data_IF_958359744426
#
_entry.id   IF_958359744426
#
_cell.length_a   1.000
_cell.length_b   1.000
_cell.length_c   1.000
_cell.angle_alpha   90.00
_cell.angle_beta   90.00
_cell.angle_gamma   90.00
#
_symmetry.space_group_name_H-M   'P 1'
#
loop_
_entity.id
_entity.type
_entity.pdbx_description
1 polymer ?
#
# COMPACT_ATOMS: atom_id res chain seq x y z
N UNK A 1 15.61 24.40 -0.45
CA UNK A 1 14.32 23.62 0.38
C UNK A 1 15.29 22.48 0.87
N UNK A 2 15.04 21.50 1.70
CA UNK A 2 15.52 20.36 1.85
C UNK A 2 15.00 19.00 0.97
N UNK A 3 13.95 19.23 0.83
CA UNK A 3 13.72 18.10 -0.49
C UNK A 3 13.71 19.56 -2.10
N UNK A 4 12.85 20.11 -2.43
CA UNK A 4 13.09 21.01 -3.67
C UNK A 4 13.25 22.50 -2.65
N UNK A 5 14.04 22.99 -4.23
CA UNK A 5 14.29 24.73 -4.24
C UNK A 5 14.42 24.71 -5.53
N UNK A 6 13.01 25.85 -5.50
CA UNK A 6 13.11 26.48 -7.03
C UNK A 6 13.31 28.31 -6.80
N UNK A 7 13.81 28.77 -7.69
CA UNK A 7 14.31 29.95 -7.56
C UNK A 7 13.76 30.61 -9.13
N UNK A 8 12.57 31.56 -9.69
CA UNK A 8 12.69 32.12 -10.27
C UNK A 8 11.71 31.48 -11.22
N UNK A 9 11.28 29.92 -10.69
CA UNK A 9 10.60 29.14 -11.74
C UNK A 9 9.11 28.49 -11.24
N UNK A 10 8.05 27.92 -12.40
CA UNK A 10 6.97 27.37 -12.14
C UNK A 10 7.20 25.91 -12.00
N UNK A 11 6.49 25.14 -11.30
CA UNK A 11 6.36 23.78 -11.54
C UNK A 11 4.93 22.94 -11.26
N UNK A 12 4.76 21.90 -11.24
CA UNK A 12 3.51 21.24 -11.17
C UNK A 12 3.63 20.15 -10.52
N UNK A 13 3.54 19.98 -9.18
CA UNK A 13 4.01 18.70 -8.04
C UNK A 13 2.36 18.04 -8.58
N UNK A 14 1.99 17.03 -8.74
CA UNK A 14 1.06 15.94 -8.75
C UNK A 14 1.55 14.76 -8.72
N UNK A 15 0.47 14.35 -7.63
CA UNK A 15 1.06 12.52 -6.75
C UNK A 15 2.44 12.64 -6.33
N UNK A 16 3.27 13.50 -5.36
CA UNK A 16 4.65 13.58 -4.79
C UNK A 16 4.04 13.72 -3.17
N UNK A 17 5.18 12.86 -3.09
CA UNK A 17 5.49 13.00 -1.65
C UNK A 17 6.85 13.55 -0.89
N UNK A 18 6.63 14.64 -0.37
CA UNK A 18 7.60 15.45 0.04
C UNK A 18 7.42 15.28 1.02
N UNK A 19 9.03 14.09 1.99
CA UNK A 19 8.97 13.63 3.05
C UNK A 19 9.90 13.80 3.80
N UNK A 20 10.23 13.87 5.02
CA UNK A 20 11.65 13.29 6.24
C UNK A 20 12.67 14.25 5.39
N UNK A 21 12.71 15.42 4.80
CA UNK A 21 13.65 16.06 4.64
C UNK A 21 13.93 17.57 5.97
N UNK A 22 15.49 17.93 5.35
CA UNK A 22 16.32 18.77 6.55
C UNK A 22 16.46 19.96 5.56
N UNK A 23 16.35 21.52 6.10
CA UNK A 23 17.14 22.49 5.28
C UNK A 23 17.19 23.74 6.69
N UNK A 24 17.78 24.39 6.23
CA UNK A 24 17.54 25.91 6.59
C UNK A 24 16.37 26.70 6.53
N UNK A 25 15.58 26.55 5.54
CA UNK A 25 13.95 27.38 5.42
C UNK A 25 13.45 26.04 4.19
N UNK A 26 12.68 25.51 4.08
CA UNK A 26 11.29 25.16 3.59
C UNK A 26 12.46 23.98 3.69
N UNK A 27 12.01 23.19 4.51
CA UNK A 27 12.68 21.66 4.79
C UNK A 27 12.42 20.62 3.59
N UNK A 28 10.98 21.01 3.21
CA UNK A 28 10.18 20.56 2.60
C UNK A 28 10.22 20.65 0.96
N UNK A 29 9.48 22.09 0.82
CA UNK A 29 9.62 22.86 -0.73
C UNK A 29 10.56 24.84 -0.02
N UNK A 30 10.91 24.55 -1.03
CA UNK A 30 11.36 26.63 -0.73
C UNK A 30 11.25 27.16 -2.56
N UNK A 31 10.34 27.83 -2.59
CA UNK A 31 9.78 28.63 -3.55
C UNK A 31 10.71 30.41 -3.54
N UNK A 32 11.15 30.86 -4.28
CA UNK A 32 11.97 31.99 -4.23
C UNK A 32 11.57 32.61 -5.59
N UNK A 33 10.41 33.81 -5.91
CA UNK A 33 10.24 34.17 -6.96
C UNK A 33 9.75 33.38 -7.65
N UNK A 34 9.25 32.28 -7.42
CA UNK A 34 8.38 31.31 -7.74
C UNK A 34 6.74 31.33 -7.92
N UNK A 35 6.15 30.79 -9.15
CA UNK A 35 4.77 31.44 -9.90
C UNK A 35 4.02 30.76 -10.36
N UNK A 36 2.95 30.80 -10.09
CA UNK A 36 2.01 29.56 -10.91
C UNK A 36 2.26 28.52 -10.62
N UNK A 37 2.68 28.33 -9.10
CA UNK A 37 2.90 26.70 -9.12
C UNK A 37 1.51 26.18 -8.30
N UNK A 38 2.00 24.34 -9.19
CA UNK A 38 0.24 24.02 -8.80
C UNK A 38 1.27 22.72 -8.05
N UNK A 39 0.35 22.08 -7.15
CA UNK A 39 0.61 21.38 -6.28
C UNK A 39 -1.13 20.22 -5.69
N UNK A 40 -1.02 19.42 -6.56
CA UNK A 40 -2.31 18.52 -6.60
C UNK A 40 -1.69 17.34 -6.05
N UNK A 41 -2.34 16.64 -4.86
CA UNK A 41 -2.34 15.17 -4.52
C UNK A 41 -0.95 14.77 -4.07
N UNK A 42 -0.49 15.75 -3.02
CA UNK A 42 0.91 16.34 -2.54
C UNK A 42 0.55 15.75 -1.06
N UNK A 43 1.74 15.17 -1.06
CA UNK A 43 1.67 14.61 0.99
C UNK A 43 3.08 15.77 1.17
N UNK A 44 3.03 16.42 2.26
CA UNK A 44 4.33 16.83 2.78
C UNK A 44 4.08 16.63 4.52
N UNK A 45 5.20 15.91 4.76
CA UNK A 45 5.38 15.53 6.07
C UNK A 45 6.54 15.29 6.72
N UNK A 46 6.46 15.37 7.69
CA UNK A 46 7.87 15.32 8.72
C UNK A 46 9.27 16.08 8.13
N UNK A 47 8.82 17.07 7.50
CA UNK A 47 10.11 17.88 6.71
C UNK A 47 10.26 18.90 7.91
N UNK A 48 11.64 19.02 8.01
CA UNK A 48 12.11 20.04 9.21
C UNK A 48 13.24 21.09 8.72
N UNK A 49 12.96 22.01 9.46
CA UNK A 49 13.80 23.26 9.09
C UNK A 49 14.06 24.71 10.48
N UNK A 50 14.93 25.37 10.05
CA UNK A 50 15.28 26.39 11.28
C UNK A 50 14.34 27.30 11.09
N UNK A 51 13.73 27.65 9.84
CA UNK A 51 12.51 28.57 9.83
C UNK A 51 11.24 27.67 9.81
N UNK A 52 11.01 27.12 8.66
CA UNK A 52 9.79 26.60 8.17
C UNK A 52 10.01 25.30 7.69
N UNK A 53 9.45 24.14 8.45
CA UNK A 53 9.72 22.35 8.02
C UNK A 53 8.99 22.53 6.14
N UNK A 54 7.58 22.99 6.42
CA UNK A 54 7.14 22.85 5.13
C UNK A 54 7.43 23.05 3.66
N UNK A 55 5.93 24.41 3.75
CA UNK A 55 6.26 25.07 2.52
C UNK A 55 6.47 26.54 2.73
N UNK A 56 7.72 26.76 2.06
CA UNK A 56 8.34 27.94 2.06
C UNK A 56 8.18 28.91 0.72
N UNK A 57 7.14 29.74 0.67
CA UNK A 57 7.00 30.72 -0.21
C UNK A 57 7.17 32.45 -0.14
N UNK A 58 8.30 32.64 -1.31
CA UNK A 58 8.55 33.99 -0.65
C UNK A 58 8.97 34.98 -2.24
N UNK A 59 8.22 35.70 -2.36
CA UNK A 59 9.11 36.82 -3.37
C UNK A 59 9.94 37.86 -3.29
N UNK A 60 10.60 38.02 -3.58
CA UNK A 60 11.31 39.02 -4.35
C UNK A 60 10.97 39.55 -5.35
N UNK A 61 10.73 41.21 -5.35
CA UNK A 61 10.35 42.38 -6.08
C UNK A 61 10.53 41.84 -7.68
N UNK A 62 9.40 41.21 -8.03
CA UNK A 62 8.99 41.68 -9.16
C UNK A 62 8.22 42.36 -10.09
N UNK A 63 8.71 43.45 -11.17
CA UNK A 63 8.39 44.35 -11.46
C UNK A 63 6.52 43.89 -12.32
N UNK A 64 5.24 44.47 -11.81
CA UNK A 64 4.50 44.54 -11.92
C UNK A 64 3.31 43.12 -13.19
N UNK A 65 3.09 42.61 -12.27
CA UNK A 65 2.01 41.34 -12.76
C UNK A 65 1.58 40.78 -11.24
N UNK A 66 -0.17 40.37 -11.30
CA UNK A 66 -1.03 39.43 -10.44
C UNK A 66 0.00 38.40 -10.76
N UNK A 67 0.33 37.88 -9.90
CA UNK A 67 0.82 36.48 -9.92
C UNK A 67 0.76 35.75 -8.55
N UNK A 68 0.13 34.18 -8.93
CA UNK A 68 -0.19 33.44 -8.02
C UNK A 68 1.17 32.71 -7.31
N UNK A 69 1.33 32.81 -6.16
CA UNK A 69 2.54 31.89 -5.58
C UNK A 69 2.23 30.29 -5.89
N UNK A 70 0.94 29.66 -5.10
CA UNK A 70 0.86 28.23 -5.56
C UNK A 70 -0.74 28.10 -5.80
N UNK A 71 -1.18 27.23 -6.01
CA UNK A 71 -2.50 26.24 -5.82
C UNK A 71 -2.15 25.34 -5.18
N UNK A 72 -2.44 25.23 -4.16
CA UNK A 72 -2.43 23.82 -3.22
C UNK A 72 -3.86 23.05 -3.15
N UNK A 73 -3.98 22.07 -3.77
CA UNK A 73 -5.36 21.11 -3.73
C UNK A 73 -5.09 19.84 -3.46
N UNK A 74 -6.33 18.90 -2.50
CA UNK A 74 -6.24 17.72 -2.47
C UNK A 74 -5.19 17.08 -1.81
N UNK A 75 -4.46 18.00 -0.88
CA UNK A 75 -3.29 17.28 -0.24
C UNK A 75 -3.16 17.16 1.04
N UNK A 76 -2.12 17.00 1.50
CA UNK A 76 -1.78 16.40 3.08
C UNK A 76 -0.44 17.40 2.79
N UNK A 77 -0.75 18.46 4.17
CA UNK A 77 0.10 19.10 5.07
C UNK A 77 -0.03 19.01 6.22
N UNK A 78 1.21 17.93 7.09
CA UNK A 78 1.53 17.81 8.43
C UNK A 78 2.78 17.77 8.95
N UNK A 79 3.04 17.91 10.39
CA UNK A 79 4.02 17.40 11.36
C UNK A 79 5.13 17.94 10.60
N UNK A 80 5.03 19.21 9.79
CA UNK A 80 6.88 19.88 9.71
C UNK A 80 6.85 20.58 10.29
N UNK A 81 6.61 21.05 11.83
CA UNK A 81 6.76 22.04 13.04
C UNK A 81 5.68 23.59 12.05
N UNK A 82 6.76 23.93 11.30
CA UNK A 82 5.82 24.62 10.66
C UNK A 82 5.28 24.74 9.61
N UNK A 83 4.03 24.86 8.91
CA UNK A 83 3.57 24.07 8.07
C UNK A 83 3.45 25.04 6.70
N UNK A 84 3.45 26.05 7.08
CA UNK A 84 3.39 26.98 5.45
C UNK A 84 3.70 28.35 6.38
N UNK A 85 4.61 28.68 4.81
CA UNK A 85 5.08 30.58 5.38
C UNK A 85 4.84 30.97 3.76
N UNK A 86 4.31 32.22 4.16
CA UNK A 86 3.89 32.88 2.91
C UNK A 86 3.91 34.32 2.88
N UNK A 87 5.32 34.56 2.19
CA UNK A 87 5.62 35.78 2.28
C UNK A 87 6.09 36.70 0.90
N UNK A 88 6.52 38.41 1.31
CA UNK A 88 7.25 39.02 0.30
C UNK A 88 7.79 40.03 0.65
N UNK A 89 8.88 40.76 0.18
CA UNK A 89 9.63 42.27 0.30
C UNK A 89 8.71 43.07 0.53
N UNK A 90 7.80 43.47 -0.51
CA UNK A 90 6.94 45.18 -0.40
C UNK A 90 5.76 44.24 -0.32
N UNK A 91 4.99 45.29 0.52
CA UNK A 91 3.02 45.47 0.28
C UNK A 91 2.69 45.55 -0.70
N UNK A 92 2.86 45.25 -1.82
CA UNK A 92 2.36 45.19 -3.28
C UNK A 92 1.04 45.18 -3.28
N UNK A 93 -0.25 44.58 -4.15
CA UNK A 93 -1.25 44.05 -4.23
C UNK A 93 -0.66 42.85 -5.59
N UNK A 94 -0.70 41.64 -5.31
CA UNK A 94 -1.35 40.69 -6.77
C UNK A 94 0.05 39.09 -6.19
N UNK A 95 0.43 38.95 -5.30
CA UNK A 95 0.74 37.30 -4.29
C UNK A 95 0.12 36.74 -3.47
N UNK A 96 -0.77 35.33 -4.33
CA UNK A 96 -1.78 35.15 -3.67
C UNK A 96 -1.11 33.31 -3.17
N UNK A 97 -1.95 32.97 -2.43
CA UNK A 97 -1.84 31.33 -2.03
C UNK A 97 -3.23 30.99 -2.18
N UNK A 98 -3.59 30.15 -2.96
CA UNK A 98 -4.97 29.16 -2.64
C UNK A 98 -4.69 28.03 -2.56
N UNK A 99 -5.72 27.63 -1.27
CA UNK A 99 -5.85 26.38 -0.70
C UNK A 99 -7.30 25.76 -0.82
N UNK A 100 -7.54 24.99 -1.04
CA UNK A 100 -8.63 24.03 -1.24
C UNK A 100 -8.57 22.14 -0.79
N UNK A 101 -9.69 21.74 -0.28
CA UNK A 101 -9.65 20.14 -0.30
C UNK A 101 -8.41 19.93 0.10
N UNK A 102 -7.63 20.52 1.48
CA UNK A 102 -6.89 19.95 1.95
C UNK A 102 -6.25 19.50 3.40
N UNK A 103 -6.27 18.83 3.70
CA UNK A 103 -5.80 18.35 5.55
C UNK A 103 -4.41 19.45 5.40
N UNK A 104 -4.79 20.17 6.32
CA UNK A 104 -3.50 21.09 7.07
C UNK A 104 -3.54 20.97 8.56
N UNK A 105 -2.36 20.88 9.05
CA UNK A 105 -2.10 20.50 10.52
C UNK A 105 -2.47 22.28 11.06
N UNK A 106 -3.42 22.57 12.30
CA UNK A 106 -3.66 23.62 12.70
C UNK A 106 -4.48 24.70 11.67
N UNK A 107 -4.75 24.34 10.27
CA UNK A 107 -6.01 24.78 9.56
C UNK A 107 -5.08 25.50 9.18
N UNK A 108 -6.11 27.11 8.90
CA UNK A 108 -5.61 28.42 8.47
C UNK A 108 -4.74 29.29 9.17
N UNK A 109 -4.99 28.63 10.44
CA UNK A 109 -4.17 29.36 11.63
C UNK A 109 -2.80 29.28 11.38
N UNK A 110 -2.46 28.13 10.87
CA UNK A 110 -1.07 27.33 10.80
C UNK A 110 -0.10 28.08 9.85
N UNK A 111 -0.43 28.72 8.57
CA UNK A 111 -0.25 29.61 7.83
C UNK A 111 0.27 30.98 8.20
N UNK A 112 2.10 31.19 8.26
CA UNK A 112 2.52 31.82 8.32
C UNK A 112 2.61 32.72 7.56
N UNK A 113 2.30 34.46 7.47
CA UNK A 113 2.38 35.38 6.40
C UNK A 113 3.38 36.66 7.28
N UNK A 114 4.16 37.15 6.19
CA UNK A 114 5.12 38.51 5.81
C UNK A 114 4.26 39.12 4.98
N UNK A 115 4.20 40.52 5.18
CA UNK A 115 3.85 41.74 4.58
C UNK A 115 2.05 41.62 3.49
N UNK A 116 1.59 40.63 4.30
CA UNK A 116 0.30 40.87 4.45
C UNK A 116 -0.13 40.22 3.20
N UNK A 117 0.51 39.29 2.47
CA UNK A 117 0.15 38.62 0.78
C UNK A 117 -1.04 38.14 1.13
N UNK A 118 -2.08 37.87 0.20
CA UNK A 118 -3.76 37.27 0.07
C UNK A 118 -3.60 35.67 0.52
N UNK A 119 -4.83 35.28 1.26
CA UNK A 119 -4.35 34.04 1.26
C UNK A 119 -6.25 33.45 0.68
N UNK A 120 -6.43 32.73 -0.26
CA UNK A 120 -7.62 32.30 -0.34
C UNK A 120 -7.74 30.69 0.19
N UNK A 121 -8.80 31.17 1.24
CA UNK A 121 -9.14 29.53 1.95
C UNK A 121 -10.04 29.22 1.32
N UNK A 122 -10.25 28.14 0.21
CA UNK A 122 -11.51 27.46 -0.65
C UNK A 122 -12.16 26.76 0.42
N UNK A 123 -13.11 25.52 -0.40
CA UNK A 123 -13.66 24.62 0.95
C UNK A 123 -13.05 23.44 0.34
N UNK A 124 -13.57 22.63 1.65
CA UNK A 124 -12.94 21.25 1.89
C UNK A 124 -11.38 21.12 2.08
N UNK A 125 -10.82 22.18 3.02
CA UNK A 125 -9.69 21.90 4.11
C UNK A 125 -10.27 21.75 5.52
N UNK A 126 -9.44 20.80 6.03
CA UNK A 126 -9.94 20.32 7.49
C UNK A 126 -8.64 20.30 8.13
N UNK A 127 -8.15 19.46 9.44
CA UNK A 127 -7.49 19.00 10.19
C UNK A 127 -7.80 18.14 11.39
N UNK A 128 -7.44 16.87 10.18
CA UNK A 128 -7.19 15.59 10.88
C UNK A 128 -6.27 14.64 10.58
N UNK A 129 -6.35 13.94 11.46
CA UNK A 129 -5.10 12.69 11.21
C UNK A 129 -5.38 11.83 10.53
N UNK A 130 -4.27 11.47 9.03
CA UNK A 130 -4.60 11.04 8.15
C UNK A 130 -4.67 9.36 8.37
N UNK A 131 -4.00 9.14 9.57
CA UNK A 131 -3.35 7.64 10.11
C UNK A 131 -3.07 7.21 8.91
N UNK A 132 -1.60 7.67 8.55
CA UNK A 132 -0.58 6.90 8.43
C UNK A 132 -0.39 5.46 8.46
N UNK A 133 0.25 4.84 7.70
CA UNK A 133 0.55 3.13 7.97
C UNK A 133 1.89 2.62 8.92
N UNK A 134 2.95 3.57 8.28
CA UNK A 134 4.09 3.31 9.34
C UNK A 134 4.72 4.24 8.99
N UNK A 135 4.62 6.31 9.41
CA UNK A 135 5.64 7.10 8.63
C UNK A 135 6.79 7.00 8.89
N UNK A 136 7.28 6.47 10.29
CA UNK A 136 8.73 6.07 10.46
C UNK A 136 9.32 5.29 10.00
N UNK A 137 8.80 4.47 9.17
CA UNK A 137 9.34 3.43 7.88
C UNK A 137 9.46 4.10 6.61
N UNK A 138 9.11 5.32 6.32
CA UNK A 138 8.67 5.98 5.13
C UNK A 138 7.32 5.70 4.46
N UNK A 139 6.43 4.97 5.42
CA UNK A 139 5.02 4.79 4.48
C UNK A 139 3.70 5.09 5.10
N UNK A 140 4.19 6.34 3.89
CA UNK A 140 2.81 7.49 4.11
C UNK A 140 1.58 6.77 3.50
N UNK A 141 0.90 5.64 2.95
CA UNK A 141 -0.24 5.19 2.70
C UNK A 141 -0.94 5.21 3.74
N UNK A 142 -2.59 5.74 3.13
CA UNK A 142 -3.90 6.10 4.41
C UNK A 142 -4.07 4.35 4.87
N UNK A 143 -4.26 4.22 6.71
CA UNK A 143 -5.07 3.30 6.56
C UNK A 143 -6.84 3.90 6.30
N UNK A 144 -7.11 2.25 6.48
CA UNK A 144 -8.81 2.18 6.13
C UNK A 144 -9.68 3.01 7.14
N UNK A 145 -9.28 3.57 8.19
CA UNK A 145 -9.74 4.84 9.02
C UNK A 145 -9.60 6.09 9.20
N UNK A 146 -8.56 6.31 8.20
CA UNK A 146 -8.07 8.09 7.58
C UNK A 146 -9.37 8.69 7.96
N UNK A 147 -9.59 9.67 7.85
CA UNK A 147 -10.55 10.60 7.66
C UNK A 147 -10.14 11.26 6.52
N UNK A 148 -8.91 11.20 5.71
CA UNK A 148 -8.40 11.94 4.06
C UNK A 148 -9.28 10.73 3.00
N UNK A 149 -9.62 9.44 3.46
CA UNK A 149 -10.23 8.90 2.61
C UNK A 149 -12.11 9.61 2.04
N UNK A 150 -11.68 9.76 0.63
CA UNK A 150 -12.99 10.41 -0.22
C UNK A 150 -13.26 11.01 0.11
N UNK A 151 -12.00 12.50 0.54
CA UNK A 151 -12.46 13.28 0.94
C UNK A 151 -11.98 15.08 -0.05
N UNK A 152 -11.42 14.81 -0.76
CA UNK A 152 -11.17 14.75 -2.14
C UNK A 152 -11.90 16.28 -2.88
N UNK A 153 -11.46 16.79 -3.84
CA UNK A 153 -11.86 17.38 -4.67
C UNK A 153 -13.10 16.45 -5.77
N UNK A 154 -14.49 16.77 -5.33
CA UNK A 154 -16.22 16.11 -5.54
C UNK A 154 -15.49 16.40 -7.58
N UNK A 155 -15.12 16.95 -7.94
CA UNK A 155 -14.69 17.61 -9.50
C UNK A 155 -13.34 16.74 -9.57
N UNK A 156 -12.67 16.26 -9.38
CA UNK A 156 -11.45 15.87 -9.38
C UNK A 156 -11.66 13.97 -10.38
N UNK A 157 -10.82 13.84 -11.07
CA UNK A 157 -11.17 12.44 -11.41
C UNK A 157 -11.18 11.25 -9.59
N UNK A 158 -11.93 10.28 -10.01
CA UNK A 158 -11.95 9.30 -9.37
C UNK A 158 -10.60 8.77 -8.87
N UNK A 159 -10.17 7.87 -7.74
CA UNK A 159 -9.25 6.93 -7.68
C UNK A 159 -9.39 5.46 -8.75
N UNK A 160 -8.10 4.77 -8.68
CA UNK A 160 -8.46 3.77 -9.43
C UNK A 160 -9.77 2.70 -8.81
N UNK A 161 -9.88 2.73 -7.35
CA UNK A 161 -11.01 1.70 -7.20
C UNK A 161 -12.53 2.80 -7.55
N UNK A 162 -12.47 3.26 -7.99
CA UNK A 162 -13.65 4.18 -8.50
C UNK A 162 -14.47 4.82 -7.49
N UNK A 163 -13.67 5.42 -6.34
CA UNK A 163 -14.59 6.38 -4.98
C UNK A 163 -14.06 7.75 -5.47
N UNK A 164 -14.38 8.20 -4.32
CA UNK A 164 -13.81 10.07 -4.43
C UNK A 164 -12.68 9.75 -4.56
N UNK A 165 -12.10 10.95 -5.14
CA UNK A 165 -10.18 10.70 -4.48
C UNK A 165 -9.89 11.43 -3.62
N UNK A 166 -9.09 10.70 -2.70
CA UNK A 166 -8.53 10.54 -1.51
C UNK A 166 -7.67 11.78 -1.39
N UNK A 167 -7.31 12.53 -0.30
CA UNK A 167 -6.45 13.50 -0.24
C UNK A 167 -4.49 12.92 -0.15
N UNK A 168 -3.84 13.57 -0.77
CA UNK A 168 -2.79 13.26 -0.58
C UNK A 168 -1.63 12.69 -1.90
N UNK A 169 -0.51 12.28 -1.74
CA UNK A 169 -0.30 11.68 -2.80
C UNK A 169 0.00 9.74 -3.27
N UNK A 170 -1.20 9.02 -2.30
CA UNK A 170 -1.38 7.90 -2.28
C UNK A 170 -2.89 8.02 -1.78
N UNK A 171 -3.56 6.89 -2.57
CA UNK A 171 -4.93 6.86 -2.37
C UNK A 171 -5.27 5.34 -1.54
N UNK A 172 -6.41 4.97 -1.10
CA UNK A 172 -6.51 3.92 -0.69
C UNK A 172 -7.41 2.60 -1.39
N UNK A 173 -6.79 1.78 -1.74
CA UNK A 173 -7.76 1.81 -2.44
C UNK A 173 -8.22 0.31 -1.45
N UNK A 174 -9.97 1.01 -1.49
CA UNK A 174 -10.84 0.33 -0.61
C UNK A 174 -11.50 -1.15 -1.03
N UNK A 175 -11.02 -1.81 -1.90
CA UNK A 175 -10.91 -3.21 -2.51
C UNK A 175 -9.49 -4.14 -2.19
N UNK A 176 -9.09 -3.47 -1.12
CA UNK A 176 -7.94 -4.49 -0.01
C UNK A 176 -8.91 -5.04 0.35
N UNK A 177 -8.61 -6.52 1.14
CA UNK A 177 -9.22 -7.43 1.96
C UNK A 177 -7.75 -7.66 2.85
N UNK A 178 -7.65 -7.54 4.43
CA UNK A 178 -7.07 -7.74 4.94
C UNK A 178 -7.39 -9.39 5.60
N UNK A 179 -6.28 -10.24 5.37
CA UNK A 179 -6.13 -11.73 5.37
C UNK A 179 -5.01 -11.85 6.68
N UNK A 180 -5.63 -12.55 8.26
CA UNK A 180 -4.87 -12.75 8.83
C UNK A 180 -4.69 -14.09 9.04
N UNK A 181 -3.31 -14.26 9.35
CA UNK A 181 -2.62 -15.70 9.67
C UNK A 181 -2.05 -16.10 10.75
N UNK A 182 -2.63 -17.27 11.38
CA UNK A 182 -2.23 -17.72 12.55
C UNK A 182 -1.31 -19.05 12.14
N UNK A 183 0.17 -19.18 11.96
CA UNK A 183 0.91 -19.90 11.85
C UNK A 183 1.85 -20.62 13.06
N UNK A 184 1.48 -22.13 13.55
CA UNK A 184 1.68 -22.92 14.83
C UNK A 184 3.48 -22.87 14.71
N UNK A 185 3.91 -23.03 15.63
CA UNK A 185 5.75 -23.79 16.06
C UNK A 185 5.24 -24.91 15.21
N UNK A 186 6.74 -24.90 14.25
CA UNK A 186 7.00 -26.35 13.40
C UNK A 186 6.19 -25.82 12.01
N UNK A 187 6.02 -26.97 11.32
CA UNK A 187 5.65 -26.72 9.54
C UNK A 187 4.22 -26.45 9.71
N UNK A 188 4.00 -26.17 8.42
CA UNK A 188 2.63 -25.50 8.04
C UNK A 188 2.68 -25.41 6.67
N UNK A 189 1.41 -25.77 5.42
CA UNK A 189 1.55 -25.38 4.16
C UNK A 189 0.41 -24.21 4.02
N UNK A 190 0.77 -22.94 3.75
CA UNK A 190 0.16 -21.49 3.90
C UNK A 190 -0.05 -21.48 2.16
N UNK A 191 -1.19 -20.65 1.80
CA UNK A 191 -1.52 -19.70 0.50
C UNK A 191 -2.17 -18.69 0.98
N UNK A 192 -2.29 -17.69 0.09
CA UNK A 192 -2.43 -16.28 -0.49
C UNK A 192 -3.92 -16.63 -0.80
N UNK A 193 -4.88 -15.76 -0.42
CA UNK A 193 -6.37 -15.90 -1.28
C UNK A 193 -6.20 -14.47 -1.53
N UNK A 194 -5.61 -13.63 -1.68
CA UNK A 194 -5.60 -12.09 -2.25
C UNK A 194 -3.66 -12.10 -3.25
N UNK A 195 -4.22 -10.91 -4.12
CA UNK A 195 -3.47 -10.37 -5.04
C UNK A 195 -2.57 -9.27 -4.51
N UNK A 196 -1.35 -9.58 -4.02
CA UNK A 196 -0.40 -8.22 -3.71
C UNK A 196 -0.10 -7.63 -4.70
N UNK A 197 0.10 -6.22 -4.51
CA UNK A 197 0.46 -5.00 -4.92
C UNK A 197 2.15 -5.56 -4.96
N UNK A 198 3.01 -5.32 -3.66
CA UNK A 198 4.44 -6.17 -4.06
C UNK A 198 4.17 -7.61 -3.52
N UNK A 199 4.78 -8.39 -4.45
CA UNK A 199 4.98 -9.91 -4.13
C UNK A 199 6.10 -10.47 -3.95
N UNK A 200 7.13 -9.61 -3.75
CA UNK A 200 8.64 -10.36 -3.29
C UNK A 200 8.18 -10.62 -2.32
N UNK A 201 9.25 -11.81 -2.15
CA UNK A 201 9.09 -12.04 -0.87
C UNK A 201 9.41 -12.28 0.10
N UNK A 202 10.59 -11.14 0.16
CA UNK A 202 11.01 -10.76 1.36
C UNK A 202 10.01 -9.61 2.17
N UNK A 203 9.28 -9.04 1.32
CA UNK A 203 8.29 -7.98 1.75
C UNK A 203 6.80 -8.96 2.14
N UNK A 204 6.55 -9.78 1.35
CA UNK A 204 5.59 -11.11 1.86
C UNK A 204 6.10 -11.33 3.60
N UNK A 205 6.93 -11.90 3.76
CA UNK A 205 7.60 -12.26 5.03
C UNK A 205 8.30 -11.57 5.59
N UNK A 206 8.29 -10.24 5.45
CA UNK A 206 8.72 -8.89 6.25
C UNK A 206 8.33 -8.98 8.27
N UNK A 207 6.84 -9.00 7.98
CA UNK A 207 6.31 -8.98 9.60
C UNK A 207 6.93 -10.42 10.45
N UNK A 208 7.29 -11.27 9.71
CA UNK A 208 8.03 -12.53 10.24
C UNK A 208 9.47 -12.63 10.61
N UNK A 209 10.21 -11.91 9.40
CA UNK A 209 11.53 -11.33 9.80
C UNK A 209 12.03 -10.49 10.62
N UNK A 210 11.25 -9.42 10.79
CA UNK A 210 11.86 -8.44 11.79
C UNK A 210 10.95 -9.13 13.59
N UNK A 211 10.17 -9.91 13.57
CA UNK A 211 10.18 -10.81 14.60
C UNK A 211 10.75 -12.02 14.82
N UNK A 212 11.31 -12.51 13.90
CA UNK A 212 12.54 -13.55 13.88
C UNK A 212 12.60 -14.78 14.23
N UNK A 213 10.97 -14.97 13.77
CA UNK A 213 10.38 -16.02 14.24
C UNK A 213 10.47 -17.16 12.66
N UNK A 214 10.90 -16.74 11.22
CA UNK A 214 10.82 -17.47 10.12
C UNK A 214 12.01 -18.47 10.36
N UNK A 215 12.03 -19.66 10.02
CA UNK A 215 13.23 -20.38 10.14
C UNK A 215 13.21 -20.77 8.74
N UNK A 216 12.27 -21.39 7.92
CA UNK A 216 12.25 -21.86 6.33
C UNK A 216 11.15 -21.01 5.38
N UNK A 217 10.85 -20.80 4.50
CA UNK A 217 9.73 -21.38 3.57
C UNK A 217 10.60 -21.83 2.14
N UNK A 218 9.51 -22.86 1.61
CA UNK A 218 9.68 -23.19 0.68
C UNK A 218 8.60 -23.66 -0.84
N UNK A 219 8.68 -23.72 -1.96
CA UNK A 219 7.59 -23.59 -2.51
C UNK A 219 8.11 -25.42 -3.36
N UNK A 220 7.01 -25.75 -4.29
CA UNK A 220 6.77 -26.90 -4.76
C UNK A 220 8.01 -26.94 -5.82
N UNK A 221 8.71 -26.38 -6.04
CA UNK A 221 9.86 -26.91 -7.21
C UNK A 221 11.19 -26.80 -5.85
N UNK A 222 11.52 -26.56 -4.91
CA UNK A 222 12.27 -26.59 -4.14
C UNK A 222 13.49 -25.63 -4.06
N UNK A 223 12.47 -24.29 -4.40
CA UNK A 223 13.01 -22.72 -4.41
C UNK A 223 12.89 -22.85 -2.37
N UNK A 224 13.62 -22.29 -1.94
CA UNK A 224 13.24 -21.87 -0.59
C UNK A 224 13.92 -20.71 -0.24
N UNK A 225 13.58 -20.06 1.17
CA UNK A 225 14.10 -18.70 1.72
C UNK A 225 14.50 -19.45 3.29
N UNK A 226 15.65 -19.20 3.65
CA UNK A 226 15.92 -19.20 4.77
C UNK A 226 16.83 -18.52 5.78
N UNK A 227 16.32 -17.59 6.56
CA UNK A 227 16.51 -16.05 6.93
C UNK A 227 17.96 -16.84 8.09
N UNK A 228 17.99 -17.55 9.02
CA UNK A 228 19.11 -18.24 9.37
C UNK A 228 20.70 -18.33 8.46
N UNK A 229 20.50 -18.76 7.08
CA UNK A 229 22.04 -18.77 6.42
C UNK A 229 21.55 -17.90 5.37
N UNK A 230 21.39 -16.61 5.86
CA UNK A 230 20.97 -15.17 4.52
C UNK A 230 20.67 -15.63 3.06
N UNK A 231 20.02 -16.77 2.91
CA UNK A 231 19.75 -17.58 1.76
C UNK A 231 18.08 -17.44 1.43
N UNK A 232 17.68 -16.56 -0.08
CA UNK A 232 17.00 -16.88 -0.64
C UNK A 232 16.88 -16.87 -2.00
N UNK A 233 16.32 -18.23 -2.72
CA UNK A 233 15.94 -17.99 -4.11
C UNK A 233 14.92 -18.01 -4.59
N UNK A 234 13.70 -18.41 -3.76
CA UNK A 234 12.18 -17.66 -4.00
C UNK A 234 12.01 -16.05 -4.50
N UNK A 235 12.30 -15.33 -5.44
CA UNK A 235 11.94 -14.15 -5.88
C UNK A 235 11.38 -13.32 -5.24
N UNK A 236 9.70 -13.94 -5.47
CA UNK A 236 8.70 -13.35 -5.97
C UNK A 236 7.35 -14.88 -5.14
N UNK A 237 6.50 -14.48 -4.29
CA UNK A 237 5.18 -14.68 -3.88
C UNK A 237 4.20 -15.56 -5.59
N UNK A 238 4.17 -16.41 -5.92
CA UNK A 238 3.16 -16.91 -6.52
C UNK A 238 1.58 -17.02 -5.99
N UNK A 239 0.56 -15.94 -6.58
CA UNK A 239 -0.45 -16.48 -6.04
C UNK A 239 -1.29 -18.35 -6.13
N UNK A 240 -1.12 -18.72 -6.90
CA UNK A 240 -1.77 -19.85 -7.67
C UNK A 240 -1.02 -21.18 -6.56
N UNK A 241 0.44 -21.22 -6.11
CA UNK A 241 0.73 -22.02 -4.95
C UNK A 241 0.58 -21.72 -3.92
N UNK A 242 0.70 -22.65 -3.24
CA UNK A 242 0.71 -22.85 -1.75
C UNK A 242 2.42 -22.86 -1.50
N UNK A 243 3.07 -22.88 -0.01
CA UNK A 243 4.12 -22.75 0.54
C UNK A 243 3.97 -23.45 1.13
N UNK A 244 5.36 -24.32 2.12
CA UNK A 244 5.59 -24.96 3.07
C UNK A 244 6.33 -23.75 3.65
N UNK A 245 5.48 -23.72 5.16
CA UNK A 245 6.75 -22.28 5.80
C UNK A 245 6.99 -23.20 7.57
N UNK A 246 7.95 -23.00 7.79
CA UNK A 246 8.34 -23.21 9.03
C UNK A 246 9.04 -22.07 10.06
N UNK A 247 8.15 -22.58 11.21
CA UNK A 247 8.72 -20.84 12.43
C UNK A 247 9.08 -21.54 13.41
N UNK A 248 10.08 -21.25 13.82
CA UNK A 248 10.48 -21.31 15.34
C UNK A 248 9.69 -21.07 16.69
N UNK A 249 8.90 -20.30 16.30
CA UNK A 249 7.49 -19.95 17.63
C UNK A 249 5.79 -19.75 17.03
N UNK A 250 5.21 -20.00 17.25
CA UNK A 250 3.65 -19.50 16.77
C UNK A 250 3.63 -17.97 16.30
N UNK A 251 3.37 -17.28 15.16
CA UNK A 251 3.22 -16.07 15.08
C UNK A 251 2.16 -15.46 14.14
N UNK A 252 1.46 -14.56 14.41
CA UNK A 252 0.20 -13.81 14.10
C UNK A 252 0.73 -13.00 12.92
N UNK A 253 0.66 -13.03 11.78
CA UNK A 253 0.54 -11.91 10.51
C UNK A 253 -0.28 -11.19 9.63
N UNK A 254 -0.52 -10.06 8.99
CA UNK A 254 -1.02 -9.77 8.71
C UNK A 254 -1.13 -9.68 6.98
N UNK A 255 -1.82 -10.06 5.86
CA UNK A 255 -1.62 -9.36 4.19
C UNK A 255 -2.90 -9.14 3.84
N UNK A 256 -2.35 -7.44 3.25
CA UNK A 256 -3.07 -6.89 2.63
C UNK A 256 -3.32 -7.24 1.34
N UNK A 257 -4.46 -7.32 0.62
CA UNK A 257 -4.29 -7.10 -1.25
C UNK A 257 -5.71 -7.51 -1.29
N UNK A 258 -5.94 -7.27 -3.12
CA UNK A 258 -7.11 -7.35 -3.29
C UNK A 258 -7.74 -8.65 -3.67
N UNK A 259 -8.86 -9.06 -3.43
CA UNK A 259 -9.86 -10.44 -3.86
C UNK A 259 -9.13 -10.95 -4.98
N UNK A 260 -8.76 -11.95 -5.00
CA UNK A 260 -8.70 -12.86 -6.50
C UNK A 260 -10.06 -13.31 -7.23
N UNK A 261 -9.79 -12.79 -8.72
CA UNK A 261 -10.97 -13.40 -9.42
C UNK A 261 -11.21 -14.82 -9.48
N UNK A 262 -12.86 -15.26 -9.03
CA UNK A 262 -13.38 -16.82 -9.03
C UNK A 262 -12.91 -17.41 -10.40
N UNK A 263 -12.51 -16.83 -11.30
CA UNK A 263 -11.65 -17.70 -12.52
C UNK A 263 -10.48 -17.58 -13.02
N UNK A 264 -9.98 -17.95 -11.52
CA UNK A 264 -8.42 -18.02 -11.62
C UNK A 264 -7.74 -19.22 -12.24
N UNK A 265 -7.00 -19.52 -13.13
CA UNK A 265 -6.73 -20.57 -13.82
C UNK A 265 -5.59 -20.88 -13.16
N UNK A 266 -5.25 -22.35 -12.32
CA UNK A 266 -4.16 -23.07 -11.45
C UNK A 266 -3.38 -23.69 -12.32
N UNK A 267 -2.49 -23.29 -12.86
CA UNK A 267 -1.82 -24.06 -14.06
C UNK A 267 -1.19 -25.44 -13.25
N UNK A 268 -1.29 -26.96 -13.23
CA UNK A 268 -0.29 -27.94 -12.60
C UNK A 268 0.10 -28.56 -13.79
N UNK A 269 1.42 -29.36 -12.84
CA UNK A 269 2.20 -30.21 -13.58
C UNK A 269 2.35 -31.65 -13.14
N UNK A 270 2.31 -32.85 -13.89
CA UNK A 270 2.10 -33.79 -14.00
C UNK A 270 3.17 -34.18 -12.38
N UNK A 271 2.53 -34.61 -11.34
CA UNK A 271 3.48 -35.39 -10.08
C UNK A 271 2.76 -34.17 -9.15
N UNK A 272 3.29 -33.73 -8.25
CA UNK A 272 3.32 -33.48 -6.98
C UNK A 272 3.28 -31.88 -6.99
N UNK A 273 2.30 -31.07 -6.95
CA UNK A 273 2.19 -29.72 -6.90
C UNK A 273 2.20 -28.95 -5.55
N UNK A 274 2.15 -27.75 -4.82
CA UNK A 274 1.25 -27.23 -3.93
C UNK A 274 0.59 -26.31 -4.41
N UNK A 275 -0.94 -26.01 -3.64
CA UNK A 275 -1.89 -25.16 -4.47
C UNK A 275 -2.51 -24.42 -3.69
N UNK A 276 -2.49 -23.17 -4.10
CA UNK A 276 -3.18 -22.26 -2.97
C UNK A 276 -4.97 -22.82 -3.33
N UNK A 277 -5.37 -22.52 -2.21
CA UNK A 277 -6.78 -21.90 -1.74
C UNK A 277 -7.45 -20.72 -1.95
N UNK A 278 -7.89 -20.27 -2.85
CA UNK A 278 -8.86 -18.88 -2.90
C UNK A 278 -10.17 -18.39 -2.41
N UNK A 279 -11.16 -19.66 -2.74
CA UNK A 279 -12.34 -19.31 -2.33
C UNK A 279 -12.11 -18.62 -0.70
N UNK A 280 -13.43 -18.04 -0.74
CA UNK A 280 -13.83 -17.35 0.83
C UNK A 280 -14.29 -18.12 1.91
N UNK A 281 -15.26 -19.30 1.66
CA UNK A 281 -15.71 -20.21 2.44
C UNK A 281 -14.75 -21.92 2.61
N UNK A 282 -15.06 -22.42 3.42
CA UNK A 282 -14.76 -23.96 3.31
C UNK A 282 -15.27 -24.78 2.25
N UNK A 283 -14.64 -25.38 1.69
CA UNK A 283 -15.61 -26.37 0.83
C UNK A 283 -14.39 -27.39 1.14
N UNK A 284 -15.68 -28.77 0.43
CA UNK A 284 -15.28 -30.01 0.25
C UNK A 284 -14.83 -30.73 -0.51
N UNK A 285 -13.28 -31.14 -0.25
CA UNK A 285 -12.49 -31.36 -1.53
C UNK A 285 -12.74 -32.13 -2.50
N UNK A 286 -13.58 -32.46 -2.66
CA UNK A 286 -14.35 -33.19 -4.49
C UNK A 286 -14.83 -32.41 -4.78
N UNK A 287 -15.88 -31.07 -4.30
CA UNK A 287 -16.23 -29.66 -4.93
C UNK A 287 -15.37 -29.37 -5.09
N UNK A 288 -13.75 -28.91 -4.78
CA UNK A 288 -13.14 -27.75 -5.16
C UNK A 288 -12.04 -28.21 -5.81
N UNK A 289 -11.88 -29.70 -6.18
CA UNK A 289 -11.06 -30.17 -6.78
C UNK A 289 -11.87 -30.58 -8.32
N UNK A 290 -13.04 -30.83 -8.24
CA UNK A 290 -14.10 -31.09 -9.33
C UNK A 290 -13.15 -31.12 -10.44
N UNK A 291 -12.93 -29.49 -11.13
CA UNK A 291 -12.42 -29.21 -12.53
C UNK A 291 -10.85 -30.44 -12.81
N UNK A 292 -10.24 -31.11 -12.00
CA UNK A 292 -9.43 -32.08 -12.38
C UNK A 292 -9.39 -33.19 -11.55
N UNK A 293 -10.67 -34.05 -11.60
CA UNK A 293 -10.51 -34.68 -10.74
C UNK A 293 -10.35 -36.29 -11.82
N UNK A 294 -10.22 -35.95 -13.08
CA UNK A 294 -10.19 -37.27 -13.92
C UNK A 294 -8.15 -37.36 -13.87
N UNK A 295 -7.96 -36.28 -13.60
CA UNK A 295 -6.43 -36.28 -13.37
C UNK A 295 -5.92 -36.36 -11.86
N UNK A 296 -6.22 -36.17 -10.80
CA UNK A 296 -6.23 -36.21 -9.95
C UNK A 296 -5.60 -37.77 -8.93
N UNK A 297 -4.77 -38.09 -8.23
CA UNK A 297 -4.31 -38.97 -7.91
C UNK A 297 -3.96 -38.76 -6.22
N UNK A 298 -3.82 -37.58 -5.35
CA UNK A 298 -3.91 -37.99 -3.85
C UNK A 298 -3.64 -36.00 -3.49
N UNK A 299 -4.20 -35.95 -2.24
CA UNK A 299 -4.32 -34.86 -1.83
C UNK A 299 -4.15 -34.64 -0.54
N UNK A 300 -3.28 -33.62 0.03
CA UNK A 300 -2.89 -33.94 1.08
C UNK A 300 -2.85 -32.57 1.75
N UNK A 301 -3.34 -32.42 3.04
CA UNK A 301 -3.10 -31.03 4.17
C UNK A 301 -1.57 -31.03 4.73
N UNK A 302 -1.89 -30.12 5.85
CA UNK A 302 -0.30 -29.63 6.60
C UNK A 302 -0.57 -30.23 7.54
N UNK A 303 -1.20 -31.42 8.35
CA UNK A 303 -1.70 -31.74 9.20
C UNK A 303 -1.44 -34.14 9.14
N UNK A 304 -1.58 -34.26 7.79
CA UNK A 304 -1.22 -35.36 6.84
C UNK A 304 -2.57 -36.53 6.88
N UNK A 305 -3.81 -35.60 6.83
CA UNK A 305 -4.42 -36.26 6.25
C UNK A 305 -4.81 -36.03 4.80
N UNK A 306 -5.14 -36.89 4.41
CA UNK A 306 -5.12 -37.01 2.76
C UNK A 306 -6.38 -37.64 2.43
N UNK A 307 -7.19 -37.44 0.84
CA UNK A 307 -7.53 -38.27 0.06
C UNK A 307 -6.68 -38.65 -1.50
N UNK A 308 -7.19 -40.41 -1.21
CA UNK A 308 -6.24 -41.04 -1.90
C UNK A 308 -7.37 -41.65 -2.83
N UNK A 309 -7.35 -40.86 -4.21
CA UNK A 309 -8.51 -40.96 -5.23
C UNK A 309 -8.57 -42.84 -5.67
N UNK A 310 -7.06 -43.02 -6.39
CA UNK A 310 -7.34 -44.44 -6.54
C UNK A 310 -7.53 -45.57 -5.74
N UNK A 311 -7.67 -45.32 -4.47
CA UNK A 311 -8.30 -46.56 -3.34
C UNK A 311 -9.57 -45.84 -2.78
N UNK A 312 -9.86 -44.96 -3.23
CA UNK A 312 -11.14 -44.65 -2.85
C UNK A 312 -11.20 -44.01 -1.37
N UNK A 313 -10.14 -43.34 -0.73
CA UNK A 313 -10.02 -43.51 0.29
C UNK A 313 -9.94 -41.94 0.75
N UNK A 314 -10.82 -41.45 1.48
CA UNK A 314 -10.89 -39.73 1.72
C UNK A 314 -10.85 -39.35 3.30
N UNK A 315 -9.83 -38.94 4.08
CA UNK A 315 -10.09 -38.50 5.08
C UNK A 315 -9.86 -36.71 5.39
N UNK A 316 -9.91 -36.04 4.50
CA UNK A 316 -9.37 -34.82 4.19
C UNK A 316 -10.35 -34.03 4.82
N UNK A 317 -10.56 -32.99 5.77
CA UNK A 317 -11.39 -32.04 6.11
C UNK A 317 -11.35 -31.44 4.93
N UNK A 318 -12.69 -30.22 5.12
CA UNK A 318 -12.97 -29.34 3.90
C UNK A 318 -11.63 -28.34 3.71
N UNK A 319 -10.90 -28.37 2.80
CA UNK A 319 -10.28 -26.84 2.19
C UNK A 319 -10.54 -26.03 2.59
N UNK A 320 -9.88 -25.16 3.52
CA UNK A 320 -9.96 -23.66 4.29
C UNK A 320 -8.71 -22.77 3.37
N UNK A 321 -9.61 -21.32 3.12
CA UNK A 321 -8.62 -19.92 3.10
C UNK A 321 -7.28 -20.40 4.27
N UNK A 322 -6.33 -19.58 4.22
CA UNK A 322 -4.91 -19.22 4.59
C UNK A 322 -4.16 -21.13 4.15
N UNK A 323 -4.56 -22.00 3.85
CA UNK A 323 -4.16 -23.32 3.77
C UNK A 323 -3.45 -23.57 2.27
N UNK A 324 -2.34 -23.93 2.38
CA UNK A 324 -2.23 -24.69 0.83
C UNK A 324 -2.37 -26.01 0.89
N UNK A 325 -2.53 -26.57 -0.11
CA UNK A 325 -2.55 -28.56 -0.41
C UNK A 325 -1.63 -29.09 -1.23
N UNK A 326 -1.09 -30.39 -1.13
CA UNK A 326 -0.28 -30.92 -1.58
C UNK A 326 -1.03 -31.71 -2.78
N UNK A 327 -1.14 -31.49 -3.74
CA UNK A 327 -1.72 -31.93 -4.58
C UNK A 327 -0.98 -32.97 -6.01
N UNK A 328 -1.11 -34.50 -6.07
CA UNK A 328 -0.41 -35.26 -7.20
C UNK A 328 -1.36 -35.24 -8.17
N UNK A 329 -1.38 -34.96 -9.36
CA UNK A 329 -1.46 -35.49 -10.82
C UNK A 329 -0.68 -36.07 -12.12
N UNK A 330 -1.73 -36.73 -12.65
CA UNK A 330 -1.24 -37.89 -13.47
C UNK A 330 -0.87 -37.73 -14.80
N UNK A 331 -1.17 -36.26 -15.07
CA UNK A 331 -0.59 -35.64 -16.29
C UNK A 331 -0.94 -33.67 -15.91
N UNK A 332 -0.52 -33.24 -17.03
CA UNK A 332 -0.70 -31.36 -17.04
C UNK A 332 -2.03 -31.19 -17.05
N UNK A 333 -2.80 -30.34 -16.41
CA UNK A 333 -3.87 -29.82 -15.88
C UNK A 333 -4.31 -28.51 -15.82
N UNK A 334 -5.22 -27.87 -15.76
CA UNK A 334 -5.54 -26.68 -15.19
C UNK A 334 -6.74 -26.54 -14.17
N UNK A 335 -6.65 -26.33 -12.58
CA UNK A 335 -7.72 -26.41 -11.61
C UNK A 335 -8.18 -25.21 -11.73
N UNK A 336 -9.81 -24.89 -11.88
CA UNK A 336 -10.21 -23.94 -11.67
C UNK A 336 -11.43 -24.57 -10.17
N UNK A 337 -11.80 -23.42 -9.37
CA UNK A 337 -12.79 -23.53 -8.59
C UNK A 337 -13.90 -23.05 -8.75
N UNK A 338 -14.94 -23.91 -8.06
CA UNK A 338 -16.36 -23.52 -8.46
C UNK A 338 -16.67 -22.11 -7.82
N UNK A 339 -17.66 -21.23 -8.41
CA UNK A 339 -17.93 -20.24 -7.87
C UNK A 339 -18.17 -20.17 -6.64
N UNK A 340 -18.39 -19.59 -5.60
CA UNK A 340 -18.83 -19.85 -4.38
C UNK A 340 -20.52 -19.55 -4.21
N UNK A 341 -21.10 -19.01 -4.85
CA UNK A 341 -22.24 -18.88 -5.05
C UNK A 341 -23.32 -20.13 -5.43
N UNK A 342 -23.03 -21.13 -6.21
CA UNK A 342 -23.34 -22.61 -6.50
C UNK A 342 -23.95 -23.39 -5.27
#
# INVERSE_FOLDING_TARGET
GGGIYAESATYNLVNVSITDNRAQKGGGFLGVSSHGNIMQNVTVSRNTADEVGGLYFWARVERDRDVMAATISNSIIRDNGVQIFHGRTEHRRDYHLSIEYTDLEGGRDAIQTENEPELQWGEGNFDEDPLFRNPDAGEYQLTSQSPCIDTGNPESPEDPDETRADLGAFFFDQRLEEQAFEIREGWSIMSLAVQLENNEILNVMSQLLERGCLSMLKNHRGRFFSPEFNFCNIPFWDINNGYLIKLSEAAEFYILGLAIPDENEIPLREGWNIIAYHPEGEMAPETALESIENQLQTVKDQDGNFWNIPNEFNNLPDLTRNQGYQVQVNRDCTLIFPDDDE
#
